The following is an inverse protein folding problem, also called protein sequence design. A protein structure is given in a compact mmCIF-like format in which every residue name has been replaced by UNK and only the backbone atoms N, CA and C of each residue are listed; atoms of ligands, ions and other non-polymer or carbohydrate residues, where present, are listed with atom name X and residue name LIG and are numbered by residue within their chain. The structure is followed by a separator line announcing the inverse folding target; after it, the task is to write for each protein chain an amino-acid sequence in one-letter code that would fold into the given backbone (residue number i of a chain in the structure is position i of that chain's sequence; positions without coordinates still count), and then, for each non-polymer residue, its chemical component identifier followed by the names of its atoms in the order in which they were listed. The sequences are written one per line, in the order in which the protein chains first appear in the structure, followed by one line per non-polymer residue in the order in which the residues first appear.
data_IF_378288651749
#
_entry.id   IF_378288651749
#
_cell.length_a   1.000
_cell.length_b   1.000
_cell.length_c   1.000
_cell.angle_alpha   90.00
_cell.angle_beta   90.00
_cell.angle_gamma   90.00
#
_symmetry.space_group_name_H-M   'P 1'
#
loop_
_entity.id
_entity.type
_entity.pdbx_description
1 polymer ?
#
# COMPACT_ATOMS: atom_id res chain seq x y z
N UNK A 1 -3.37 35.38 2.48
CA UNK A 1 -2.87 35.21 1.16
C UNK A 1 -3.77 34.17 0.69
N UNK A 2 -4.49 34.46 -0.07
CA UNK A 2 -5.71 33.24 -0.72
C UNK A 2 -4.77 32.88 -1.71
N UNK A 3 -4.27 30.93 -1.75
CA UNK A 3 -3.61 30.32 -2.26
C UNK A 3 -4.71 29.93 -3.47
N UNK A 4 -4.40 30.51 -4.66
CA UNK A 4 -4.88 30.27 -5.84
C UNK A 4 -4.13 28.92 -6.34
N UNK A 5 -5.87 28.12 -5.89
CA UNK A 5 -5.28 26.67 -6.59
C UNK A 5 -5.24 26.35 -8.34
N UNK A 6 -5.11 25.56 -9.05
CA UNK A 6 -4.53 25.42 -10.41
C UNK A 6 -5.92 25.80 -10.53
N UNK A 7 -7.12 25.15 -10.01
CA UNK A 7 -8.09 24.83 -10.63
C UNK A 7 -8.89 26.04 -10.86
N UNK A 8 -8.90 27.28 -9.57
CA UNK A 8 -9.00 28.82 -9.64
C UNK A 8 -8.24 29.43 -10.97
N UNK A 9 -7.27 29.29 -11.30
CA UNK A 9 -6.48 29.42 -12.23
C UNK A 9 -6.68 29.41 -13.64
N UNK A 10 -7.50 27.71 -14.02
CA UNK A 10 -8.04 27.37 -14.76
C UNK A 10 -9.76 28.25 -15.24
N UNK A 11 -10.43 28.10 -14.11
CA UNK A 11 -11.29 28.97 -14.71
C UNK A 11 -11.38 30.46 -14.63
N UNK A 12 -10.01 30.93 -13.98
CA UNK A 12 -9.90 32.45 -15.01
C UNK A 12 -9.82 32.48 -15.76
N UNK A 13 -8.75 31.68 -15.98
CA UNK A 13 -8.36 31.87 -18.17
C UNK A 13 -9.07 31.48 -18.64
N UNK A 14 -10.00 30.21 -18.90
CA UNK A 14 -11.42 30.00 -19.25
C UNK A 14 -12.77 31.36 -19.54
N UNK A 15 -12.46 31.86 -18.28
CA UNK A 15 -13.61 32.85 -18.15
C UNK A 15 -13.28 34.17 -19.28
N UNK A 16 -11.72 34.40 -19.33
CA UNK A 16 -11.41 35.53 -20.12
C UNK A 16 -11.33 35.08 -21.65
N UNK A 17 -10.54 33.84 -21.80
CA UNK A 17 -11.09 33.44 -23.09
C UNK A 17 -12.29 33.27 -23.64
N UNK A 18 -13.36 32.97 -22.77
CA UNK A 18 -14.47 33.13 -23.08
C UNK A 18 -15.30 34.31 -23.33
N UNK A 19 -14.91 35.12 -22.49
CA UNK A 19 -15.02 36.91 -22.59
C UNK A 19 -14.42 37.30 -23.86
N UNK A 20 -13.26 37.32 -24.05
CA UNK A 20 -13.08 38.00 -25.27
C UNK A 20 -13.40 37.41 -26.38
N UNK A 21 -13.84 36.16 -26.70
CA UNK A 21 -14.61 35.17 -27.70
C UNK A 21 -15.59 35.75 -27.81
N UNK A 22 -16.52 35.93 -26.84
CA UNK A 22 -17.79 36.46 -27.00
C UNK A 22 -18.08 38.23 -26.92
N UNK A 23 -17.04 38.93 -26.44
CA UNK A 23 -16.82 40.23 -27.22
C UNK A 23 -16.32 40.36 -28.56
N UNK A 24 -16.01 39.22 -29.29
CA UNK A 24 -15.17 39.95 -29.94
C UNK A 24 -15.96 39.10 -31.77
N UNK A 25 -16.75 37.85 -30.95
CA UNK A 25 -18.45 37.57 -31.79
C UNK A 25 -19.40 38.92 -31.92
N UNK A 26 -19.53 39.29 -30.64
CA UNK A 26 -20.28 40.65 -30.47
C UNK A 26 -20.20 41.64 -31.20
N UNK A 27 -18.95 41.86 -31.42
CA UNK A 27 -18.17 43.17 -32.56
C UNK A 27 -18.64 42.42 -33.83
N UNK A 28 -18.26 41.53 -34.36
CA UNK A 28 -18.14 40.97 -35.42
C UNK A 28 -20.06 40.83 -36.21
N UNK A 29 -20.55 40.60 -35.32
CA UNK A 29 -22.12 40.30 -35.77
C UNK A 29 -22.78 41.87 -35.76
N UNK A 30 -22.37 42.81 -34.84
CA UNK A 30 -22.53 44.42 -34.93
C UNK A 30 -22.02 44.81 -35.91
N UNK A 31 -21.06 44.67 -36.64
CA UNK A 31 -20.84 45.17 -37.85
C UNK A 31 -21.28 44.58 -38.78
N UNK A 32 -21.56 43.55 -38.76
CA UNK A 32 -22.39 42.82 -39.90
C UNK A 32 -23.88 43.16 -40.25
N UNK A 33 -24.18 43.95 -39.35
CA UNK A 33 -25.78 44.66 -39.11
C UNK A 33 -25.71 45.43 -40.00
N UNK A 34 -24.59 46.28 -40.25
CA UNK A 34 -24.81 47.53 -41.30
C UNK A 34 -24.52 47.06 -42.90
N UNK A 35 -23.80 45.87 -42.99
CA UNK A 35 -24.14 44.75 -44.38
C UNK A 35 -25.17 44.26 -44.85
N UNK A 36 -26.48 44.29 -43.89
CA UNK A 36 -27.54 43.80 -44.29
C UNK A 36 -28.67 44.90 -44.82
N UNK A 37 -28.16 44.76 -46.02
CA UNK A 37 -29.15 45.84 -47.05
C UNK A 37 -28.72 46.07 -47.97
N UNK A 38 -27.19 46.02 -47.79
CA UNK A 38 -26.40 46.70 -49.29
C UNK A 38 -26.45 45.99 -50.20
N UNK A 39 -26.90 46.60 -51.45
CA UNK A 39 -27.11 46.21 -52.60
C UNK A 39 -26.03 44.64 -53.50
N UNK A 40 -25.19 44.66 -53.06
CA UNK A 40 -24.18 43.51 -53.33
C UNK A 40 -24.83 41.67 -53.25
N UNK A 41 -25.80 41.64 -54.01
CA UNK A 41 -26.42 40.41 -54.56
C UNK A 41 -25.33 39.69 -54.87
N UNK A 42 -24.38 38.82 -54.12
CA UNK A 42 -23.43 37.73 -54.44
C UNK A 42 -23.92 37.25 -52.85
N UNK A 43 -24.34 36.03 -52.76
CA UNK A 43 -24.93 34.74 -52.11
C UNK A 43 -25.14 35.60 -50.91
N UNK A 44 -25.90 35.01 -49.59
CA UNK A 44 -26.36 35.87 -48.63
C UNK A 44 -24.96 35.55 -47.23
N UNK A 45 -24.14 34.76 -47.72
CA UNK A 45 -23.19 34.90 -46.88
C UNK A 45 -21.56 35.21 -47.05
N UNK A 46 -21.41 36.10 -48.57
CA UNK A 46 -20.19 36.34 -48.57
C UNK A 46 -19.81 38.20 -47.87
N UNK A 47 -18.60 38.03 -47.07
CA UNK A 47 -18.34 38.68 -46.53
C UNK A 47 -17.70 39.90 -47.67
N UNK A 48 -17.84 41.29 -47.49
CA UNK A 48 -17.86 42.25 -48.46
C UNK A 48 -16.18 42.25 -48.82
N UNK A 49 -15.58 42.26 -50.14
CA UNK A 49 -14.56 42.26 -50.22
C UNK A 49 -13.73 43.41 -49.62
N UNK A 50 -12.75 43.28 -48.44
CA UNK A 50 -11.94 44.50 -48.07
C UNK A 50 -10.98 45.07 -49.39
N UNK A 51 -11.00 46.49 -49.12
CA UNK A 51 -10.12 46.97 -50.44
C UNK A 51 -8.11 46.65 -49.96
N UNK A 52 -7.95 46.78 -50.96
CA UNK A 52 -6.39 46.39 -50.57
C UNK A 52 -5.56 47.08 -49.43
N UNK A 53 -5.97 48.45 -49.62
CA UNK A 53 -5.55 49.29 -48.43
C UNK A 53 -6.40 49.15 -46.89
N UNK A 54 -7.56 48.54 -46.84
CA UNK A 54 -7.50 48.09 -45.78
C UNK A 54 -7.36 46.60 -45.28
N UNK A 55 -6.73 45.69 -46.16
CA UNK A 55 -6.42 44.26 -45.94
C UNK A 55 -4.96 44.98 -45.62
N UNK A 56 -3.80 45.41 -46.46
CA UNK A 56 -2.78 45.73 -46.06
C UNK A 56 -2.67 46.75 -45.34
N UNK A 57 -2.90 47.52 -44.78
CA UNK A 57 -3.19 48.60 -43.62
C UNK A 57 -2.85 48.43 -42.13
N UNK A 58 -3.89 48.82 -41.39
CA UNK A 58 -3.91 48.48 -40.19
C UNK A 58 -4.44 47.35 -39.62
N UNK A 59 -5.36 46.96 -40.23
CA UNK A 59 -5.82 45.23 -39.48
C UNK A 59 -4.78 44.53 -39.89
N UNK A 60 -4.39 44.05 -41.05
CA UNK A 60 -3.00 43.39 -40.94
C UNK A 60 -1.99 43.39 -40.33
N UNK A 61 -1.74 44.64 -39.89
CA UNK A 61 -0.36 44.98 -38.91
C UNK A 61 -1.17 44.47 -37.84
N UNK A 62 -2.53 44.77 -37.21
CA UNK A 62 -3.12 44.25 -35.85
C UNK A 62 -2.74 42.47 -36.24
N UNK A 63 -3.28 42.01 -37.27
CA UNK A 63 -3.56 40.19 -36.89
C UNK A 63 -1.85 39.70 -36.98
N UNK A 64 -0.40 40.55 -37.82
CA UNK A 64 0.86 40.10 -37.42
C UNK A 64 1.24 40.85 -36.03
N UNK A 65 0.51 41.76 -35.75
CA UNK A 65 1.39 41.62 -34.39
C UNK A 65 0.87 41.06 -33.19
N UNK A 66 -0.10 40.49 -33.18
CA UNK A 66 -1.19 39.55 -32.36
C UNK A 66 -0.16 37.71 -32.54
N UNK A 67 0.06 37.38 -33.86
CA UNK A 67 0.88 36.36 -33.85
C UNK A 67 2.02 36.71 -33.61
N UNK A 68 3.07 38.05 -34.15
CA UNK A 68 3.95 37.98 -33.00
C UNK A 68 4.01 37.74 -31.91
N UNK A 69 3.12 38.43 -31.17
CA UNK A 69 2.75 38.18 -29.33
C UNK A 69 3.02 36.66 -29.02
N UNK A 70 1.99 36.03 -29.75
CA UNK A 70 1.66 34.55 -29.87
C UNK A 70 3.17 33.70 -29.77
N UNK A 71 4.12 33.93 -30.99
CA UNK A 71 4.85 33.15 -30.82
C UNK A 71 5.76 33.77 -30.24
N UNK A 72 6.19 34.62 -29.47
CA UNK A 72 7.16 35.42 -28.26
C UNK A 72 6.31 34.68 -26.58
N UNK A 73 5.37 34.48 -26.66
CA UNK A 73 4.66 33.94 -25.55
C UNK A 73 5.33 32.52 -25.68
N UNK A 74 5.16 31.69 -27.04
CA UNK A 74 5.32 30.28 -27.04
C UNK A 74 6.51 29.88 -26.92
N UNK A 75 7.58 30.94 -27.44
CA UNK A 75 8.91 30.45 -27.56
C UNK A 75 9.80 30.65 -26.14
N UNK A 76 8.90 31.51 -25.19
CA UNK A 76 9.25 31.92 -24.21
C UNK A 76 8.63 30.59 -22.88
N UNK A 77 7.64 30.20 -23.38
CA UNK A 77 6.58 29.48 -22.28
C UNK A 77 6.80 28.05 -22.28
N UNK A 78 7.58 27.29 -23.86
CA UNK A 78 8.09 25.97 -23.64
C UNK A 78 9.33 25.84 -23.00
N UNK A 79 10.33 26.64 -23.49
CA UNK A 79 11.65 26.46 -22.19
C UNK A 79 10.77 26.76 -21.12
N UNK A 80 10.72 27.70 -21.10
CA UNK A 80 10.13 27.58 -19.11
C UNK A 80 9.53 26.42 -18.71
N UNK A 81 8.49 26.08 -19.13
CA UNK A 81 8.01 24.87 -19.21
C UNK A 81 8.69 23.40 -18.89
N UNK A 82 9.49 23.40 -19.74
CA UNK A 82 10.56 21.98 -19.70
C UNK A 82 11.98 22.29 -18.59
N UNK A 83 12.14 23.60 -18.46
CA UNK A 83 13.28 23.47 -17.18
C UNK A 83 12.38 23.38 -15.42
N UNK A 84 11.04 23.97 -15.84
CA UNK A 84 10.43 23.55 -14.77
C UNK A 84 9.10 22.17 -14.32
N UNK A 85 9.31 21.31 -15.41
CA UNK A 85 9.32 20.12 -15.12
C UNK A 85 9.56 19.22 -14.63
N UNK A 86 10.77 18.50 -13.95
CA UNK A 86 11.23 18.24 -13.05
C UNK A 86 10.70 18.56 -12.00
N UNK A 87 10.82 19.32 -11.51
CA UNK A 87 9.81 20.33 -10.37
C UNK A 87 8.55 19.95 -10.13
N UNK A 88 7.72 20.22 -11.05
CA UNK A 88 6.63 19.76 -11.21
C UNK A 88 6.29 17.95 -11.42
N UNK A 89 6.94 17.57 -12.30
CA UNK A 89 6.49 16.40 -12.07
C UNK A 89 6.70 15.76 -10.65
N UNK A 90 8.30 15.76 -9.64
CA UNK A 90 8.44 15.54 -8.44
C UNK A 90 6.97 15.80 -7.55
N UNK A 91 6.33 17.26 -7.46
CA UNK A 91 5.86 17.44 -6.97
C UNK A 91 4.43 16.85 -7.10
N UNK A 92 3.91 16.71 -8.44
CA UNK A 92 2.69 15.43 -8.90
C UNK A 92 2.70 14.65 -8.42
N UNK A 93 3.57 13.62 -8.08
CA UNK A 93 3.83 12.13 -8.34
C UNK A 93 3.92 12.25 -5.97
N UNK A 94 4.55 13.29 -5.77
CA UNK A 94 4.28 12.96 -3.68
C UNK A 94 2.76 13.53 -3.71
N UNK A 95 2.44 14.27 -4.57
CA UNK A 95 0.78 14.45 -4.20
C UNK A 95 0.18 13.55 -4.70
N UNK A 96 0.53 12.97 -5.55
CA UNK A 96 -0.65 11.23 -5.95
C UNK A 96 -0.32 9.94 -4.90
N UNK A 97 1.04 10.24 -3.78
CA UNK A 97 1.22 9.68 -3.50
C UNK A 97 0.66 9.61 -1.65
N UNK A 98 0.28 10.56 -1.38
CA UNK A 98 -0.12 11.20 -0.49
C UNK A 98 -1.73 10.88 -0.75
N UNK A 99 -1.83 11.01 -1.54
CA UNK A 99 -3.59 10.90 -1.64
C UNK A 99 -3.86 9.63 -2.29
N UNK A 100 -2.83 8.45 -2.36
CA UNK A 100 -3.36 7.17 -2.11
C UNK A 100 -2.75 6.77 -0.97
N UNK A 101 -2.48 7.35 -0.29
CA UNK A 101 -2.12 6.97 1.69
C UNK A 101 -3.30 7.55 2.03
N UNK A 102 -3.96 8.89 1.53
CA UNK A 102 -5.35 9.00 2.06
C UNK A 102 -6.86 8.36 1.84
N UNK A 103 -6.70 7.98 0.60
CA UNK A 103 -7.62 7.03 0.41
C UNK A 103 -7.45 5.74 0.91
N UNK A 104 -6.55 5.18 0.81
CA UNK A 104 -5.97 3.68 1.22
C UNK A 104 -6.10 3.60 3.00
N UNK A 105 -6.32 5.13 4.06
CA UNK A 105 -6.47 4.93 5.55
C UNK A 105 -7.95 4.88 5.22
N UNK A 106 -8.72 5.31 4.76
CA UNK A 106 -10.22 5.46 4.44
C UNK A 106 -10.99 4.27 4.36
N UNK A 107 -10.00 3.49 3.18
CA UNK A 107 -10.31 1.97 3.14
C UNK A 107 -10.02 1.16 4.49
N UNK A 108 -9.01 1.61 4.92
CA UNK A 108 -8.48 0.65 6.49
C UNK A 108 -9.48 0.76 7.78
N UNK A 109 -10.29 2.52 7.66
CA UNK A 109 -11.08 2.60 8.72
C UNK A 109 -12.39 1.49 8.95
N UNK A 110 -12.54 1.99 10.31
CA UNK A 110 -13.90 1.00 10.77
C UNK A 110 -15.02 0.95 9.44
N UNK A 111 -16.52 0.03 9.90
CA UNK A 111 -17.34 0.30 8.64
C UNK A 111 -18.43 1.44 9.29
N UNK A 112 -17.82 1.75 10.81
CA UNK A 112 -18.63 3.06 11.28
C UNK A 112 -18.16 4.33 10.56
N UNK A 113 -16.87 4.25 10.08
CA UNK A 113 -16.42 5.66 9.47
C UNK A 113 -16.40 5.68 7.71
N UNK A 114 -16.89 4.57 7.40
CA UNK A 114 -16.78 4.15 5.86
C UNK A 114 -16.20 3.30 5.33
N UNK A 115 -14.98 2.50 5.99
CA UNK A 115 -14.06 1.85 5.83
C UNK A 115 -14.30 0.19 5.37
N UNK A 116 -13.71 -0.56 5.73
CA UNK A 116 -13.70 -1.96 5.69
C UNK A 116 -13.73 -3.10 6.76
N UNK A 117 -13.25 -2.18 7.91
CA UNK A 117 -12.70 -2.51 9.08
C UNK A 117 -11.69 -3.09 8.93
N UNK A 118 -10.40 -2.96 8.38
CA UNK A 118 -9.08 -3.56 8.67
C UNK A 118 -8.58 -3.55 10.04
N UNK A 119 -8.95 -2.15 10.27
CA UNK A 119 -8.39 -1.34 11.68
C UNK A 119 -9.25 -2.08 12.55
N UNK A 120 -10.33 -2.52 12.52
CA UNK A 120 -11.21 -3.47 13.49
C UNK A 120 -10.55 -4.45 13.94
N UNK A 121 -9.86 -5.04 13.25
CA UNK A 121 -9.20 -6.47 13.12
C UNK A 121 -7.73 -6.66 13.64
N UNK A 122 -6.95 -5.52 13.05
CA UNK A 122 -5.64 -5.09 12.71
C UNK A 122 -4.93 -4.47 14.14
N UNK A 123 -5.65 -3.89 15.22
CA UNK A 123 -5.30 -2.86 16.28
C UNK A 123 -5.35 -1.50 15.67
N UNK A 124 -6.37 -0.93 15.10
CA UNK A 124 -6.64 0.60 15.12
C UNK A 124 -5.90 0.68 13.58
N UNK A 125 -5.66 2.00 13.54
CA UNK A 125 -4.94 2.38 12.17
C UNK A 125 -3.34 2.40 12.23
N UNK A 126 -2.83 2.20 13.40
CA UNK A 126 -1.11 1.77 13.26
C UNK A 126 -1.09 0.08 12.91
N UNK A 127 -2.14 -0.41 12.72
CA UNK A 127 -2.53 -1.98 12.79
C UNK A 127 -1.21 -2.72 13.25
N UNK A 128 -0.94 -2.47 14.73
CA UNK A 128 -0.36 -3.02 15.76
C UNK A 128 -0.91 -4.64 16.13
N UNK A 129 -1.65 -5.33 15.32
CA UNK A 129 -2.11 -6.74 15.48
C UNK A 129 -3.70 -6.76 16.80
N UNK A 130 -3.99 -7.07 16.57
CA UNK A 130 -5.39 -7.19 17.41
C UNK A 130 -6.36 -8.44 17.36
N UNK A 131 -7.65 -8.32 18.01
CA UNK A 131 -8.46 -9.80 18.28
C UNK A 131 -9.82 -9.77 17.90
N UNK A 132 -9.86 -10.05 16.78
CA UNK A 132 -11.40 -10.03 16.23
C UNK A 132 -12.63 -10.94 16.50
N UNK A 133 -13.56 -11.04 17.48
CA UNK A 133 -14.63 -11.89 17.78
C UNK A 133 -15.09 -12.75 16.38
N UNK A 134 -15.31 -14.31 16.65
CA UNK A 134 -15.55 -14.68 15.27
C UNK A 134 -15.93 -16.38 16.01
N UNK A 135 -17.18 -16.05 15.30
CA UNK A 135 -18.14 -18.06 15.20
C UNK A 135 -17.15 -18.78 15.24
N UNK A 136 -16.43 -19.73 15.82
CA UNK A 136 -16.54 -20.93 15.43
C UNK A 136 -17.34 -21.96 15.43
N UNK A 137 -17.37 -23.38 14.39
CA UNK A 137 -17.81 -24.09 14.43
C UNK A 137 -17.17 -25.23 14.56
N UNK A 138 -16.71 -25.79 15.96
CA UNK A 138 -16.63 -27.11 16.62
C UNK A 138 -17.49 -28.34 15.88
N UNK A 139 -16.28 -28.97 14.90
CA UNK A 139 -16.19 -29.90 14.12
C UNK A 139 -16.85 -31.45 15.15
N UNK A 140 -16.62 -31.34 16.06
CA UNK A 140 -16.51 -32.39 16.68
C UNK A 140 -17.85 -32.24 17.79
N UNK A 141 -18.12 -31.19 18.37
CA UNK A 141 -19.58 -31.25 19.07
C UNK A 141 -20.88 -30.62 17.89
N UNK A 142 -20.51 -29.70 17.03
CA UNK A 142 -21.31 -29.15 16.26
C UNK A 142 -22.21 -28.03 16.08
N UNK A 143 -21.63 -26.85 17.85
CA UNK A 143 -21.82 -26.14 18.74
C UNK A 143 -21.24 -25.12 18.14
N UNK A 144 -21.37 -23.86 17.97
CA UNK A 144 -20.59 -22.49 17.71
C UNK A 144 -20.21 -21.81 18.85
N UNK A 145 -18.88 -21.70 18.88
CA UNK A 145 -17.72 -21.61 19.82
C UNK A 145 -17.62 -20.15 19.27
N UNK A 146 -17.19 -19.14 20.41
CA UNK A 146 -17.26 -17.49 20.33
C UNK A 146 -15.83 -17.26 20.56
N UNK A 147 -14.69 -17.35 19.96
CA UNK A 147 -13.58 -17.22 19.69
C UNK A 147 -13.05 -15.92 19.03
N UNK A 148 -11.89 -15.26 19.63
CA UNK A 148 -11.52 -14.20 19.71
C UNK A 148 -10.10 -14.42 18.82
N UNK A 149 -9.89 -14.10 17.31
CA UNK A 149 -8.93 -14.60 16.48
C UNK A 149 -8.21 -13.65 16.59
N UNK A 150 -7.00 -13.91 16.74
CA UNK A 150 -5.72 -13.26 17.00
C UNK A 150 -5.36 -12.64 15.14
N UNK A 151 -6.00 -11.39 15.11
CA UNK A 151 -5.19 -10.70 13.80
C UNK A 151 -3.27 -9.91 13.88
N UNK A 152 -2.54 -10.83 12.65
CA UNK A 152 -1.80 -9.88 12.80
C UNK A 152 -0.75 -8.59 12.74
N UNK A 153 -0.39 -7.67 12.92
CA UNK A 153 0.08 -6.70 13.04
C UNK A 153 0.51 -6.24 11.56
N UNK A 154 -0.07 -5.22 10.88
CA UNK A 154 0.44 -5.14 9.23
C UNK A 154 1.74 -4.20 9.59
N UNK A 155 1.49 -3.67 10.40
CA UNK A 155 2.87 -2.84 10.57
C UNK A 155 4.55 -2.95 10.15
N UNK A 156 4.33 -4.14 10.60
CA UNK A 156 5.88 -4.77 9.69
C UNK A 156 5.48 -6.07 9.22
N UNK A 157 4.12 -5.87 8.15
CA UNK A 157 3.78 -7.36 7.15
C UNK A 157 4.83 -7.59 6.21
N UNK A 158 5.82 -5.99 5.61
CA UNK A 158 6.27 -5.94 4.67
C UNK A 158 8.43 -6.77 5.00
N UNK A 159 8.56 -6.32 6.36
CA UNK A 159 9.51 -7.15 6.53
C UNK A 159 9.13 -8.81 6.12
N UNK A 160 8.38 -9.60 6.16
CA UNK A 160 8.19 -11.30 6.15
C UNK A 160 7.59 -11.50 4.33
N UNK A 161 6.92 -10.37 4.00
CA UNK A 161 6.07 -10.36 2.70
C UNK A 161 6.62 -9.51 1.56
N UNK A 162 6.56 -10.04 0.39
CA UNK A 162 7.08 -8.86 -0.60
C UNK A 162 5.39 -8.37 -0.79
N UNK A 163 5.64 -7.02 -1.46
CA UNK A 163 4.26 -6.02 -2.34
C UNK A 163 3.00 -7.25 -2.73
N UNK A 164 4.04 -7.73 -3.96
CA UNK A 164 2.98 -9.26 -4.51
C UNK A 164 2.35 -10.25 -3.84
N UNK A 165 3.36 -10.38 -2.83
CA UNK A 165 2.55 -11.66 -1.45
C UNK A 165 1.44 -10.98 -0.70
N UNK A 166 1.80 -9.38 -0.27
CA UNK A 166 0.64 -9.10 0.46
C UNK A 166 -0.30 -8.63 -0.61
N UNK A 167 -0.30 -8.22 -1.74
CA UNK A 167 -1.38 -8.32 -2.90
C UNK A 167 -2.34 -9.35 -2.87
N UNK A 168 -1.30 -10.54 -2.96
CA UNK A 168 -2.40 -11.73 -3.37
C UNK A 168 -3.12 -12.44 -1.69
N UNK A 169 -2.56 -12.03 -0.97
CA UNK A 169 -2.98 -11.67 0.36
C UNK A 169 -4.64 -11.42 0.53
N UNK A 170 -4.67 -9.85 0.07
CA UNK A 170 -5.19 -9.33 -0.13
C UNK A 170 -6.41 -9.91 -0.94
N UNK A 171 -6.37 -9.89 -2.26
CA UNK A 171 -7.07 -10.60 -3.77
C UNK A 171 -7.76 -12.04 -2.89
N UNK A 172 -7.17 -12.63 -1.88
CA UNK A 172 -7.73 -14.03 -2.15
C UNK A 172 -7.86 -14.32 -0.47
N UNK A 173 -7.62 -13.29 0.44
CA UNK A 173 -7.63 -14.13 1.75
C UNK A 173 -6.90 -14.84 1.90
N UNK A 174 -7.10 -15.20 3.64
CA UNK A 174 -6.28 -16.48 4.06
C UNK A 174 -7.39 -17.48 4.17
N UNK A 175 -7.58 -18.21 3.62
CA UNK A 175 -8.06 -20.00 3.70
C UNK A 175 -7.82 -20.57 5.02
N UNK A 176 -9.07 -20.82 5.44
CA UNK A 176 -9.16 -21.22 7.02
C UNK A 176 -8.75 -20.49 8.10
N UNK A 177 -9.37 -18.57 7.79
CA UNK A 177 -8.94 -17.63 8.95
C UNK A 177 -9.87 -17.09 8.64
N UNK A 178 -10.48 -15.81 9.56
CA UNK A 178 -11.80 -15.04 9.23
C UNK A 178 -10.83 -13.72 8.61
N UNK A 179 -9.58 -13.85 7.52
CA UNK A 179 -9.70 -13.10 7.01
C UNK A 179 -10.05 -13.17 5.44
N UNK A 180 -11.60 -12.51 4.92
CA UNK A 180 -12.11 -12.46 3.33
C UNK A 180 -11.03 -12.02 2.46
N UNK A 181 -11.58 -12.71 1.12
CA UNK A 181 -11.10 -11.91 -0.09
C UNK A 181 -11.41 -10.78 -0.08
N UNK A 182 -10.60 -9.84 -0.51
CA UNK A 182 -10.96 -8.08 -0.45
C UNK A 182 -10.61 -8.11 -2.37
N UNK A 183 -9.95 -8.55 -2.95
CA UNK A 183 -10.01 -8.23 -4.48
C UNK A 183 -11.15 -8.76 -5.30
N UNK A 184 -11.23 -8.56 -6.20
CA UNK A 184 -12.59 -8.91 -7.20
C UNK A 184 -12.43 -10.22 -8.04
N UNK A 185 -11.12 -10.45 -8.44
CA UNK A 185 -10.35 -11.53 -8.82
C UNK A 185 -10.88 -12.56 -7.86
N UNK A 186 -10.86 -12.34 -5.95
CA UNK A 186 -10.89 -13.56 -4.96
C UNK A 186 -12.53 -13.41 -4.64
N UNK A 187 -13.26 -12.66 -5.51
CA UNK A 187 -14.69 -12.41 -5.08
C UNK A 187 -14.85 -11.34 -3.90
N UNK A 188 -14.20 -10.39 -3.89
CA UNK A 188 -14.21 -9.28 -2.83
C UNK A 188 -14.59 -8.13 -3.63
N UNK A 189 -14.70 -7.25 -2.85
CA UNK A 189 -15.89 -5.73 -3.42
C UNK A 189 -14.64 -4.54 -4.11
N UNK A 190 -13.27 -4.95 -3.51
CA UNK A 190 -12.11 -3.74 -4.03
C UNK A 190 -11.61 -4.36 -5.17
N UNK A 191 -11.52 -2.95 -6.62
CA UNK A 191 -10.89 -3.31 -7.80
C UNK A 191 -9.50 -2.69 -7.33
N UNK A 192 -8.59 -3.04 -8.49
CA UNK A 192 -7.42 -3.06 -8.06
C UNK A 192 -6.88 -1.09 -7.61
N UNK A 193 -6.91 -0.54 -8.63
CA UNK A 193 -7.16 0.64 -7.47
C UNK A 193 -7.55 1.01 -6.25
N UNK A 194 -8.36 0.68 -5.71
CA UNK A 194 -8.49 0.56 -4.04
C UNK A 194 -7.20 -0.44 -3.69
N UNK A 195 -6.87 -1.70 -4.24
CA UNK A 195 -5.86 -2.61 -3.32
C UNK A 195 -4.52 -1.90 -3.05
N UNK A 196 -4.45 -1.13 -4.35
CA UNK A 196 -2.85 -0.01 -5.00
C UNK A 196 -3.01 1.21 -3.36
N UNK A 197 -4.57 1.67 -3.09
CA UNK A 197 -4.37 2.87 -2.25
C UNK A 197 -4.41 1.88 -0.85
N UNK A 198 -4.41 1.20 -1.09
CA UNK A 198 -4.43 -0.11 0.43
C UNK A 198 -3.38 -0.40 0.61
N UNK A 199 -2.21 -0.97 0.06
CA UNK A 199 -2.09 -1.49 0.18
C UNK A 199 -0.36 0.37 0.63
N UNK A 200 -0.38 1.04 -0.69
CA UNK A 200 0.06 2.37 -0.22
C UNK A 200 0.21 2.48 1.46
N UNK A 201 -1.08 2.98 1.84
CA UNK A 201 -1.14 3.08 3.26
C UNK A 201 -0.95 2.12 3.95
N UNK A 202 -0.68 0.51 3.91
CA UNK A 202 0.23 -0.36 4.56
C UNK A 202 1.62 -0.13 4.79
N UNK A 203 2.30 0.41 3.65
CA UNK A 203 3.37 0.94 3.28
C UNK A 203 3.81 2.14 4.26
N UNK A 204 2.75 2.86 4.55
CA UNK A 204 3.13 4.51 5.12
C UNK A 204 3.21 3.89 6.77
N UNK A 205 2.81 3.19 6.98
CA UNK A 205 2.37 2.62 8.70
C UNK A 205 3.38 1.63 8.82
N UNK A 206 4.03 1.35 8.02
CA UNK A 206 5.50 0.24 8.28
C UNK A 206 6.45 1.09 9.58
N UNK A 207 6.86 0.01 10.16
CA UNK A 207 8.47 0.53 11.23
C UNK A 207 9.37 0.28 10.04
N UNK A 208 9.90 1.69 10.36
CA UNK A 208 11.24 1.56 9.33
C UNK A 208 12.21 0.94 9.59
N UNK A 209 12.92 0.29 8.52
CA UNK A 209 14.18 -0.47 8.74
C UNK A 209 15.31 0.21 9.12
N UNK A 210 16.49 -0.06 9.98
CA UNK A 210 17.71 0.03 10.25
C UNK A 210 19.34 -0.68 9.91
N UNK A 211 19.87 0.27 9.58
CA UNK A 211 20.98 -0.18 8.70
C UNK A 211 20.12 -1.00 7.38
N UNK A 212 20.30 0.11 6.64
CA UNK A 212 20.07 -0.33 5.05
C UNK A 212 21.20 0.37 4.54
N UNK A 213 21.82 -0.88 3.86
CA UNK A 213 22.81 -0.36 2.27
C UNK A 213 23.06 0.39 1.94
N UNK A 214 24.61 1.05 1.47
CA UNK A 214 24.71 2.06 0.65
C UNK A 214 23.98 1.92 -0.68
N UNK A 215 23.40 2.95 -1.14
CA UNK A 215 21.99 3.08 -2.12
C UNK A 215 20.96 2.47 -2.11
N UNK A 216 20.23 1.70 -0.92
CA UNK A 216 19.00 1.34 -0.27
C UNK A 216 18.47 2.76 0.19
N UNK A 217 17.96 3.67 -0.61
CA UNK A 217 17.12 5.02 0.07
C UNK A 217 16.09 4.64 0.46
N UNK A 218 15.36 3.82 0.62
CA UNK A 218 13.42 3.36 1.02
C UNK A 218 14.08 2.36 2.21
N UNK A 219 14.08 3.09 3.50
CA UNK A 219 14.00 2.39 4.82
C UNK A 219 12.77 1.35 5.00
N UNK A 220 12.09 1.93 4.26
CA UNK A 220 10.82 0.75 4.13
C UNK A 220 10.73 -0.94 3.78
N UNK A 221 11.50 -0.93 2.65
CA UNK A 221 11.64 -2.07 2.10
C UNK A 221 13.35 -2.49 1.20
N UNK A 222 14.07 -1.71 2.35
CA UNK A 222 15.43 -1.95 2.17
C UNK A 222 15.58 -3.38 2.06
N UNK A 223 16.19 -4.57 1.23
CA UNK A 223 16.73 -5.69 1.48
C UNK A 223 17.94 -5.73 2.75
N UNK A 224 18.22 -5.02 2.89
CA UNK A 224 19.75 -5.49 4.02
C UNK A 224 19.03 -5.12 5.10
N UNK A 225 18.16 -3.93 5.36
CA UNK A 225 17.60 -3.57 6.92
C UNK A 225 17.00 -4.35 7.66
N UNK A 226 17.31 -4.22 8.92
CA UNK A 226 16.76 -4.96 10.05
C UNK A 226 15.73 -4.09 10.87
N UNK A 227 15.14 -4.59 11.55
CA UNK A 227 14.22 -4.37 12.88
C UNK A 227 14.82 -3.10 13.71
N UNK A 228 14.63 -1.87 13.90
CA UNK A 228 15.34 -0.82 15.23
C UNK A 228 15.45 -2.11 16.12
N UNK A 229 16.78 -1.12 16.96
CA UNK A 229 17.66 -1.63 17.58
C UNK A 229 16.76 -1.65 19.00
N UNK A 230 16.16 -0.53 19.25
CA UNK A 230 15.30 -0.30 20.42
C UNK A 230 14.26 -1.40 20.09
N UNK A 231 13.09 -2.31 18.96
CA UNK A 231 12.48 -2.66 18.79
C UNK A 231 12.94 -4.09 19.08
N UNK A 232 14.16 -4.52 18.84
CA UNK A 232 15.01 -5.53 19.18
C UNK A 232 14.99 -5.67 20.67
N UNK A 233 15.69 -4.74 21.20
CA UNK A 233 15.71 -4.73 22.47
C UNK A 233 14.45 -5.11 23.17
N UNK A 234 13.14 -4.77 23.02
CA UNK A 234 11.55 -4.60 23.60
C UNK A 234 11.72 -6.36 22.92
N UNK A 235 11.99 -7.32 22.45
CA UNK A 235 11.93 -8.97 21.97
C UNK A 235 12.36 -9.03 23.02
N UNK A 236 14.03 -9.04 23.34
CA UNK A 236 14.54 -9.84 24.17
C UNK A 236 14.08 -9.56 25.35
N UNK A 237 13.50 -7.94 25.89
CA UNK A 237 13.11 -7.77 27.52
C UNK A 237 11.45 -8.87 27.62
N UNK A 238 10.62 -8.44 26.53
CA UNK A 238 9.91 -9.25 26.98
C UNK A 238 10.22 -10.86 26.80
N UNK A 239 11.30 -11.76 26.09
CA UNK A 239 11.48 -12.79 26.28
C UNK A 239 12.26 -13.11 27.76
N UNK A 240 12.82 -12.17 28.19
CA UNK A 240 13.32 -12.46 29.50
C UNK A 240 12.42 -12.73 30.73
N UNK A 241 11.66 -11.47 30.40
CA UNK A 241 10.34 -11.56 31.50
C UNK A 241 9.61 -12.78 31.28
N UNK A 242 9.21 -13.18 30.52
CA UNK A 242 8.45 -13.99 30.72
C UNK A 242 9.04 -15.42 30.91
N UNK A 243 10.33 -15.58 30.74
CA UNK A 243 10.87 -17.00 31.51
C UNK A 243 11.06 -16.07 32.81
N UNK A 244 11.46 -15.28 33.44
CA UNK A 244 11.75 -14.93 35.00
C UNK A 244 10.26 -15.35 35.49
N UNK A 245 9.07 -14.62 34.81
CA UNK A 245 7.56 -14.89 35.32
C UNK A 245 7.21 -16.60 35.41
N UNK A 246 8.02 -17.58 35.05
CA UNK A 246 7.62 -19.00 35.00
C UNK A 246 6.77 -19.15 34.09
N UNK A 247 6.50 -18.19 33.04
CA UNK A 247 5.67 -18.44 31.98
C UNK A 247 6.13 -19.27 30.96
N UNK A 248 7.10 -19.72 30.60
CA UNK A 248 8.23 -20.09 29.26
C UNK A 248 9.55 -21.36 30.24
N UNK A 249 9.59 -21.84 29.76
CA UNK A 249 10.85 -22.79 30.37
C UNK A 249 12.35 -21.60 29.88
N UNK A 250 12.21 -21.43 28.88
CA UNK A 250 13.48 -21.64 27.88
C UNK A 250 13.20 -19.87 27.02
N UNK A 251 14.09 -19.09 26.77
CA UNK A 251 14.13 -18.30 25.51
C UNK A 251 13.57 -18.37 24.46
N UNK A 252 13.56 -20.03 23.80
CA UNK A 252 13.32 -19.94 22.84
C UNK A 252 12.34 -20.39 22.85
N UNK A 253 11.46 -20.81 23.45
CA UNK A 253 10.15 -21.36 24.03
C UNK A 253 9.42 -19.60 24.18
N UNK A 254 9.92 -19.00 24.74
CA UNK A 254 9.13 -17.65 25.21
C UNK A 254 9.17 -16.74 23.72
N UNK A 255 9.98 -16.67 22.73
CA UNK A 255 10.14 -16.26 21.33
C UNK A 255 9.32 -17.07 20.32
N UNK A 256 9.17 -18.23 20.57
CA UNK A 256 8.25 -19.36 19.50
C UNK A 256 7.03 -18.77 19.64
N UNK A 257 6.06 -18.43 21.08
CA UNK A 257 5.15 -18.02 21.17
C UNK A 257 4.62 -16.12 21.45
N UNK A 258 5.74 -15.56 21.60
CA UNK A 258 5.59 -14.50 21.83
C UNK A 258 4.93 -13.70 20.50
N UNK A 259 4.30 -12.77 20.81
CA UNK A 259 3.99 -11.89 19.90
C UNK A 259 4.76 -10.26 20.30
N UNK A 260 5.19 -9.78 18.83
CA UNK A 260 5.71 -8.28 18.96
C UNK A 260 4.96 -7.24 18.55
N UNK A 261 4.62 -6.66 19.53
CA UNK A 261 3.25 -5.49 19.99
C UNK A 261 2.16 -6.39 20.30
N UNK A 262 0.93 -6.28 19.05
CA UNK A 262 -0.06 -7.29 19.67
C UNK A 262 -0.37 -7.86 18.95
N UNK A 263 0.76 -8.89 18.12
CA UNK A 263 0.45 -10.26 17.19
C UNK A 263 1.37 -9.86 16.28
N UNK A 264 2.28 -8.99 16.10
CA UNK A 264 3.25 -9.06 14.63
C UNK A 264 4.03 -10.23 14.02
N UNK A 265 4.46 -11.44 15.05
CA UNK A 265 4.73 -12.47 14.97
C UNK A 265 4.68 -13.52 16.09
N UNK A 266 4.42 -14.48 15.67
CA UNK A 266 4.67 -15.73 17.04
C UNK A 266 4.99 -16.75 16.21
N UNK A 267 5.30 -17.79 16.02
CA UNK A 267 5.79 -19.11 15.33
C UNK A 267 4.45 -20.46 15.55
N UNK A 268 4.12 -19.97 16.88
CA UNK A 268 3.53 -20.69 17.56
C UNK A 268 1.76 -20.50 16.60
N UNK A 269 1.66 -19.09 16.13
CA UNK A 269 0.64 -19.02 15.56
C UNK A 269 0.42 -20.37 14.05
N UNK A 270 0.91 -20.41 13.58
CA UNK A 270 1.41 -21.14 12.43
C UNK A 270 1.21 -22.81 12.73
N UNK A 271 2.34 -22.67 13.43
CA UNK A 271 2.62 -23.91 14.43
C UNK A 271 1.59 -24.75 15.60
N UNK A 272 0.78 -24.57 15.80
CA UNK A 272 0.77 -24.65 17.11
C UNK A 272 -1.18 -24.34 16.90
N UNK A 273 -1.83 -25.60 16.98
CA UNK A 273 -3.48 -25.63 16.93
C UNK A 273 -4.40 -24.77 17.77
N UNK A 274 -4.99 -23.92 17.44
CA UNK A 274 -5.92 -23.10 18.31
C UNK A 274 -5.43 -22.06 18.63
N UNK A 275 -3.53 -21.73 18.41
CA UNK A 275 -3.33 -20.66 18.90
C UNK A 275 -3.78 -19.54 18.52
N UNK A 276 -3.99 -19.27 16.92
CA UNK A 276 -4.60 -18.34 16.38
C UNK A 276 -6.09 -17.66 16.55
N UNK A 277 -6.73 -18.18 18.08
CA UNK A 277 -7.74 -17.91 18.46
C UNK A 277 -7.73 -17.33 20.21
N UNK A 278 -6.01 -17.59 20.54
CA UNK A 278 -5.96 -17.43 22.21
C UNK A 278 -6.37 -18.73 22.61
N UNK A 279 -6.46 -20.24 22.32
CA UNK A 279 -6.72 -21.20 23.31
C UNK A 279 -5.72 -22.34 22.18
N UNK A 280 -4.01 -21.86 23.04
CA UNK A 280 -3.45 -22.73 22.23
C UNK A 280 -3.06 -24.25 22.69
N UNK A 281 -3.22 -25.06 21.37
CA UNK A 281 -3.26 -26.33 21.65
C UNK A 281 -1.65 -26.66 22.12
N UNK A 282 -1.43 -28.02 21.83
CA UNK A 282 -0.05 -28.44 22.28
C UNK A 282 1.07 -27.54 21.07
N UNK A 283 2.34 -27.11 21.71
CA UNK A 283 2.89 -26.12 21.11
C UNK A 283 3.68 -27.35 20.51
N UNK A 284 4.26 -26.80 19.08
CA UNK A 284 4.59 -27.06 17.85
C UNK A 284 3.72 -28.35 17.12
N UNK A 285 2.60 -28.90 17.48
CA UNK A 285 1.93 -29.54 16.67
C UNK A 285 1.36 -29.52 15.09
N UNK A 286 1.30 -27.74 14.75
CA UNK A 286 0.85 -27.20 13.52
C UNK A 286 -0.15 -27.55 13.94
N UNK A 287 -0.67 -26.18 12.90
CA UNK A 287 -2.36 -25.33 12.36
C UNK A 287 -2.51 -24.84 11.09
N UNK A 288 -1.83 -24.21 10.76
CA UNK A 288 -1.43 -23.79 9.19
C UNK A 288 -0.26 -24.58 8.39
N UNK A 289 1.60 -24.38 9.16
CA UNK A 289 2.17 -24.87 9.97
C UNK A 289 2.54 -25.64 9.52
N UNK A 290 3.98 -26.88 9.60
CA UNK A 290 4.08 -28.09 9.49
C UNK A 290 4.01 -28.46 11.15
N UNK A 291 3.69 -29.67 11.53
CA UNK A 291 4.02 -30.59 12.75
C UNK A 291 5.58 -30.20 13.16
N UNK A 292 5.75 -29.40 14.13
CA UNK A 292 7.61 -29.52 14.58
C UNK A 292 8.13 -30.70 15.76
N UNK A 293 6.69 -31.12 16.01
CA UNK A 293 7.28 -32.22 17.25
C UNK A 293 7.81 -33.56 16.43
N UNK A 294 7.93 -34.49 18.03
CA UNK A 294 8.57 -35.62 17.95
C UNK A 294 9.96 -36.09 16.58
N UNK A 295 10.51 -34.76 17.09
CA UNK A 295 11.95 -35.16 16.01
C UNK A 295 11.87 -34.69 14.64
N UNK A 296 10.45 -34.00 13.97
CA UNK A 296 10.73 -34.02 12.79
C UNK A 296 11.61 -33.14 12.18
N UNK A 297 11.56 -31.77 13.00
CA UNK A 297 12.33 -30.78 12.21
C UNK A 297 13.76 -31.81 12.23
N UNK A 298 14.31 -32.69 12.94
CA UNK A 298 15.36 -32.92 13.52
C UNK A 298 15.93 -33.87 11.74
N UNK A 299 14.79 -34.53 11.18
CA UNK A 299 14.91 -35.05 10.04
C UNK A 299 14.83 -34.78 8.47
N UNK A 300 14.13 -33.57 9.49
CA UNK A 300 14.38 -32.81 7.95
C UNK A 300 15.33 -31.57 7.78
N UNK A 301 16.06 -31.17 8.75
CA UNK A 301 17.10 -30.30 8.39
C UNK A 301 18.31 -31.11 9.59
N UNK A 302 19.00 -31.85 8.84
CA UNK A 302 20.30 -32.74 9.70
C UNK A 302 20.96 -31.85 10.56
N UNK A 303 21.40 -30.58 9.73
CA UNK A 303 22.27 -29.53 10.23
C UNK A 303 21.55 -28.56 10.50
N UNK A 304 21.86 -27.69 12.18
CA UNK A 304 20.71 -27.23 12.89
C UNK A 304 21.03 -25.42 11.76
N UNK A 305 22.43 -25.34 11.52
CA UNK A 305 22.76 -24.45 10.17
C UNK A 305 21.70 -24.11 9.31
N UNK A 306 21.26 -25.34 8.59
CA UNK A 306 20.78 -25.27 7.37
C UNK A 306 18.73 -24.50 8.05
N UNK A 307 18.35 -25.19 9.30
CA UNK A 307 17.19 -24.76 9.87
C UNK A 307 17.41 -22.89 9.99
N UNK A 308 18.39 -22.48 10.67
CA UNK A 308 18.85 -21.17 10.66
C UNK A 308 18.34 -20.34 9.43
N UNK A 309 18.72 -20.73 8.58
CA UNK A 309 19.12 -20.62 7.38
C UNK A 309 17.49 -20.33 6.76
N UNK A 310 17.06 -21.26 6.59
CA UNK A 310 15.50 -21.95 6.86
C UNK A 310 14.76 -20.68 7.32
N UNK A 311 15.02 -20.29 8.63
CA UNK A 311 13.74 -19.14 8.97
C UNK A 311 14.14 -17.81 8.82
N UNK A 312 15.53 -17.91 8.66
CA UNK A 312 15.84 -16.40 8.51
C UNK A 312 15.33 -15.97 6.47
N UNK A 313 15.44 -16.60 6.03
CA UNK A 313 15.12 -16.54 4.60
C UNK A 313 13.75 -16.84 4.53
N UNK A 314 12.98 -17.86 4.74
CA UNK A 314 11.82 -18.04 4.79
C UNK A 314 11.70 -19.66 3.55
N UNK A 315 10.22 -19.88 3.16
CA UNK A 315 10.08 -21.16 1.57
C UNK A 315 9.82 -20.49 1.16
N UNK A 316 10.07 -20.46 -0.14
CA UNK A 316 9.83 -20.29 -1.76
C UNK A 316 8.13 -20.35 -1.68
N UNK A 317 7.50 -19.27 -2.68
CA UNK A 317 6.49 -19.03 -2.90
C UNK A 317 5.74 -20.06 -3.03
N UNK A 318 4.45 -20.70 -2.94
CA UNK A 318 3.82 -22.06 -3.29
C UNK A 318 4.54 -23.33 -3.48
N UNK A 319 5.34 -23.30 -2.33
CA UNK A 319 5.73 -24.45 -2.34
C UNK A 319 5.27 -25.18 -1.20
N UNK A 320 4.39 -26.45 -1.08
CA UNK A 320 4.09 -27.22 -0.26
C UNK A 320 5.34 -27.66 0.47
N UNK A 321 5.54 -27.60 1.80
CA UNK A 321 6.47 -28.94 2.89
C UNK A 321 5.52 -29.71 3.27
N UNK A 322 6.05 -30.95 3.62
CA UNK A 322 6.45 -31.95 4.02
C UNK A 322 5.49 -32.90 3.08
N UNK A 323 5.31 -34.62 4.22
CA UNK A 323 5.42 -35.28 2.74
C UNK A 323 4.23 -35.70 2.27
N UNK A 324 2.78 -35.01 3.11
CA UNK A 324 1.49 -34.87 2.00
C UNK A 324 1.26 -33.23 2.03
N UNK A 325 2.24 -31.93 1.74
CA UNK A 325 1.94 -30.87 1.92
C UNK A 325 1.05 -30.80 2.94
N UNK A 326 1.08 -31.00 4.13
CA UNK A 326 0.69 -30.80 5.05
C UNK A 326 0.64 -29.26 5.85
N UNK A 327 1.70 -28.32 5.30
CA UNK A 327 1.87 -26.65 5.19
C UNK A 327 1.09 -25.88 4.06
N UNK A 328 0.11 -24.95 4.75
CA UNK A 328 -0.43 -24.11 3.98
C UNK A 328 0.13 -22.79 3.49
N UNK A 329 0.74 -22.67 2.77
CA UNK A 329 1.28 -20.94 2.19
C UNK A 329 2.71 -21.39 2.22
N UNK A 330 3.34 -19.82 2.08
CA UNK A 330 4.81 -19.80 2.50
C UNK A 330 4.73 -19.73 4.19
N UNK A 331 5.89 -19.92 4.15
CA UNK A 331 6.76 -19.89 5.95
C UNK A 331 7.49 -18.17 5.50
N UNK A 332 7.26 -17.08 6.20
CA UNK A 332 7.89 -16.15 5.73
C UNK A 332 9.43 -15.87 5.99
N UNK A 333 9.90 -15.60 5.58
CA UNK A 333 11.67 -15.08 6.48
C UNK A 333 11.62 -14.39 7.39
N UNK A 334 12.32 -14.49 8.81
CA UNK A 334 12.30 -13.86 9.62
C UNK A 334 13.89 -13.39 10.08
N UNK A 335 14.75 -13.06 8.97
CA UNK A 335 15.79 -13.07 9.14
C UNK A 335 16.15 -11.04 9.49
N UNK A 336 15.27 -10.40 8.78
CA UNK A 336 15.25 -8.96 9.29
C UNK A 336 14.30 -8.40 10.42
N UNK A 337 13.69 -9.08 10.93
CA UNK A 337 12.61 -8.82 12.11
C UNK A 337 13.67 -9.61 13.32
N UNK A 338 14.02 -10.55 12.93
CA UNK A 338 14.93 -11.51 14.19
C UNK A 338 16.70 -11.50 14.56
N UNK A 339 17.33 -11.18 15.59
CA UNK A 339 18.35 -11.33 15.13
C UNK A 339 18.95 -13.13 15.09
N UNK A 340 20.04 -13.03 14.88
CA UNK A 340 20.84 -14.15 14.56
C UNK A 340 20.79 -15.36 15.72
N UNK A 341 21.00 -14.43 16.82
CA UNK A 341 21.02 -15.19 18.45
C UNK A 341 19.50 -15.87 18.81
N UNK A 342 18.52 -14.64 18.23
CA UNK A 342 17.16 -14.68 18.70
C UNK A 342 16.60 -16.25 18.19
N UNK A 343 17.08 -16.15 16.23
CA UNK A 343 16.59 -17.50 15.59
C UNK A 343 17.23 -18.87 15.78
N UNK A 344 18.62 -18.71 16.94
CA UNK A 344 19.42 -19.96 17.53
C UNK A 344 18.57 -20.40 18.38
N UNK A 345 18.54 -19.85 19.54
CA UNK A 345 17.54 -19.95 20.40
C UNK A 345 15.90 -20.28 20.29
N UNK A 346 15.43 -20.19 19.38
CA UNK A 346 14.06 -20.42 18.95
C UNK A 346 14.78 -22.11 18.26
N UNK A 347 15.67 -22.14 17.08
CA UNK A 347 16.07 -23.50 16.42
C UNK A 347 16.32 -24.52 17.74
N UNK A 348 16.62 -24.41 18.67
CA UNK A 348 17.59 -25.18 20.24
C UNK A 348 15.99 -25.51 20.25
N UNK A 349 15.12 -24.30 20.41
CA UNK A 349 13.84 -25.17 21.14
C UNK A 349 13.01 -25.84 20.42
N UNK A 350 12.39 -25.45 19.17
CA UNK A 350 11.95 -26.26 17.98
C UNK A 350 12.59 -27.77 18.21
N UNK A 351 14.31 -27.92 18.09
CA UNK A 351 14.89 -29.03 17.45
C UNK A 351 14.70 -30.05 18.94
N UNK A 352 14.32 -29.50 20.03
CA UNK A 352 13.74 -30.71 21.75
C UNK A 352 12.40 -31.04 21.13
N UNK A 353 11.67 -30.13 20.76
CA UNK A 353 10.41 -30.24 20.39
C UNK A 353 10.38 -32.38 19.42
#
# INVERSE_FOLDING_TARGET
MIALTSTSIAWLLFTVILTGWATYAFLNLRQSRDELGSEIELAANRKKYYDDEELEGSRLTRVLGIGVILMVIIVIALPLYWILEPARLTGATEAKEERFIEWGAGLFETTANGGFNCSGCHGGMNAVGGEAPFPLLDATTGSIKAVNWKAPALNTVFYKFSEEEVRYILVYGRTFSPMPPWGVEGGGPMNDQQLETLIAYMKSIQIPREDCGEGEDDSLTCPSGHLPAEDQANIDALADQAVAGGEYATRGEALFNLEFGSGSYSCARCHTPGWSWGDPGVTGQGAFGWNLTGGSTNDHFANEADMIAFIKNGSNQGQKYGTQGQGSGRMPGFGQLLTEQQIQEIVEYVRSL
#
